data_IF_697822909080
#
_entry.id   IF_697822909080
#
_cell.length_a   1.000
_cell.length_b   1.000
_cell.length_c   1.000
_cell.angle_alpha   90.00
_cell.angle_beta   90.00
_cell.angle_gamma   90.00
#
_symmetry.space_group_name_H-M   'P 1'
#
loop_
_entity.id
_entity.type
_entity.pdbx_description
1 polymer ?
#
# COMPACT_ATOMS: atom_id res chain seq x y z
N UNK A 1 -17.53 17.41 11.37
CA UNK A 1 -17.63 15.58 11.89
C UNK A 1 -16.93 15.37 11.52
N UNK A 2 -15.82 14.40 12.35
CA UNK A 2 -14.41 13.89 12.06
C UNK A 2 -15.14 12.68 11.95
N UNK A 3 -15.19 11.85 10.44
CA UNK A 3 -15.13 10.63 10.03
C UNK A 3 -14.44 9.67 11.52
N UNK A 4 -15.45 8.65 11.95
CA UNK A 4 -15.02 7.81 12.81
C UNK A 4 -13.50 6.99 11.62
N UNK A 5 -12.52 7.04 12.95
CA UNK A 5 -11.21 6.00 12.18
C UNK A 5 -11.41 5.39 11.87
N UNK A 6 -11.39 4.94 10.61
CA UNK A 6 -11.00 3.86 9.44
C UNK A 6 -10.00 2.63 10.17
N UNK A 7 -10.67 1.78 10.69
CA UNK A 7 -10.34 0.51 11.03
C UNK A 7 -8.68 0.00 9.97
N UNK A 8 -7.56 0.07 10.27
CA UNK A 8 -6.50 0.02 9.73
C UNK A 8 -5.76 -1.41 10.18
N UNK A 9 -5.99 -2.09 8.25
CA UNK A 9 -5.28 -3.37 8.51
C UNK A 9 -3.65 -3.36 8.32
N UNK A 10 -3.37 -4.14 8.92
CA UNK A 10 -1.93 -4.31 8.55
C UNK A 10 -1.48 -5.70 8.26
N UNK A 11 -0.66 -5.55 6.95
CA UNK A 11 0.28 -6.91 6.00
C UNK A 11 1.77 -6.73 6.20
N UNK A 12 2.36 -7.71 6.73
CA UNK A 12 3.91 -7.91 6.63
C UNK A 12 3.91 -8.48 5.39
N UNK A 13 4.93 -8.07 4.49
CA UNK A 13 5.52 -9.28 3.19
C UNK A 13 6.90 -9.18 3.42
N UNK A 14 7.29 -10.52 4.04
CA UNK A 14 8.74 -10.92 4.05
C UNK A 14 9.51 -10.95 3.09
N UNK A 15 8.66 -11.29 1.97
CA UNK A 15 9.27 -11.68 0.53
C UNK A 15 7.89 -12.19 -0.45
N UNK A 16 8.26 -12.12 -1.67
CA UNK A 16 7.08 -12.27 -2.73
C UNK A 16 6.18 -11.45 -3.47
N UNK A 17 5.26 -11.63 -4.00
CA UNK A 17 4.39 -10.53 -4.55
C UNK A 17 2.65 -10.83 -3.42
N UNK A 18 2.62 -9.82 -3.02
CA UNK A 18 0.54 -9.83 -3.07
C UNK A 18 0.01 -9.10 -3.92
N UNK A 19 -1.25 -9.39 -4.16
CA UNK A 19 -1.79 -8.35 -5.03
C UNK A 19 -3.53 -8.08 -3.95
N UNK A 20 -3.86 -6.77 -3.63
CA UNK A 20 -4.62 -6.69 -3.10
C UNK A 20 -5.55 -5.83 -4.15
N UNK A 21 -6.82 -6.13 -3.53
CA UNK A 21 -8.34 -5.36 -3.78
C UNK A 21 -8.78 -4.61 -2.39
N UNK A 22 -8.77 -3.71 -2.23
CA UNK A 22 -9.02 -3.00 -1.18
C UNK A 22 -10.50 -2.16 -0.90
N UNK A 23 -10.75 -1.95 -1.94
CA UNK A 23 -12.44 -1.71 -2.23
C UNK A 23 -13.39 -1.95 -1.66
N UNK A 24 -12.73 -3.37 -0.23
CA UNK A 24 -14.17 -4.20 0.41
C UNK A 24 -13.57 -3.62 1.95
N UNK A 25 -12.92 -2.93 2.22
CA UNK A 25 -12.42 -2.09 3.33
C UNK A 25 -12.92 -1.05 4.03
N UNK A 26 -14.09 -0.64 3.03
CA UNK A 26 -15.14 0.68 2.87
C UNK A 26 -14.13 1.65 3.19
N UNK A 27 -14.53 2.49 4.48
CA UNK A 27 -13.44 3.71 5.01
C UNK A 27 -12.52 3.32 5.84
N UNK A 28 -11.94 2.42 5.69
CA UNK A 28 -10.67 1.51 6.52
C UNK A 28 -9.47 1.86 5.53
N UNK A 29 -8.52 1.84 5.94
CA UNK A 29 -7.32 1.77 5.49
C UNK A 29 -6.14 0.66 5.57
N UNK A 30 -5.69 -0.06 4.22
CA UNK A 30 -4.76 -0.86 5.24
C UNK A 30 -3.26 -0.27 4.41
N UNK A 31 -1.97 -1.13 4.96
CA UNK A 31 -0.72 -0.72 4.96
C UNK A 31 -0.16 -2.28 5.13
N UNK A 32 0.85 -1.99 4.05
CA UNK A 32 1.50 -3.39 3.88
C UNK A 32 2.80 -2.67 4.05
N UNK A 33 3.68 -3.70 5.08
CA UNK A 33 5.03 -3.40 5.29
C UNK A 33 6.10 -4.52 4.38
N UNK A 34 6.62 -3.93 3.49
CA UNK A 34 7.93 -5.51 2.66
C UNK A 34 9.04 -4.25 3.22
N UNK A 35 9.15 -4.95 4.51
CA UNK A 35 10.87 -4.43 5.11
C UNK A 35 10.86 -2.73 5.75
N UNK A 36 11.80 -2.08 5.13
CA UNK A 36 11.82 -0.89 5.67
C UNK A 36 10.29 0.46 4.66
N UNK A 37 9.94 -0.50 3.71
CA UNK A 37 9.39 0.23 2.64
C UNK A 37 7.62 0.33 3.04
N UNK A 38 7.03 0.85 3.19
CA UNK A 38 5.47 1.04 4.01
C UNK A 38 4.49 1.76 2.96
N UNK A 39 3.71 0.54 2.65
CA UNK A 39 2.16 1.24 1.24
C UNK A 39 1.21 1.27 2.49
N UNK A 40 0.84 2.61 1.91
CA UNK A 40 -0.58 2.56 3.06
C UNK A 40 -1.90 2.82 1.58
N UNK A 41 -3.22 2.33 1.55
CA UNK A 41 -3.95 2.33 0.64
C UNK A 41 -5.09 2.99 1.33
N UNK A 42 -6.48 3.52 0.11
CA UNK A 42 -7.57 3.32 0.74
C UNK A 42 -8.37 3.13 -0.24
N UNK A 43 -8.79 1.75 -0.38
CA UNK A 43 -10.04 2.05 -1.47
C UNK A 43 -9.42 1.58 -3.25
N UNK A 44 -7.92 0.49 -2.77
CA UNK A 44 -7.28 0.92 -4.22
C UNK A 44 -7.26 -0.61 -4.78
N UNK A 45 -6.68 -0.92 -5.67
CA UNK A 45 -6.19 -2.19 -6.35
C UNK A 45 -4.58 -2.08 -6.62
N UNK A 46 -3.83 -2.85 -6.10
CA UNK A 46 -2.63 -2.48 -6.34
C UNK A 46 -1.69 -4.31 -6.03
N UNK A 47 -0.33 -4.27 -6.42
CA UNK A 47 0.36 -5.34 -6.44
C UNK A 47 1.93 -4.27 -5.61
N UNK A 48 2.37 -5.38 -4.57
CA UNK A 48 3.57 -5.53 -3.87
C UNK A 48 4.71 -6.54 -4.45
N UNK A 49 5.68 -6.05 -4.58
CA UNK A 49 6.54 -7.26 -5.01
C UNK A 49 7.61 -7.20 -3.92
N UNK A 50 8.00 -7.92 -3.19
CA UNK A 50 9.29 -7.34 -2.41
C UNK A 50 10.14 -8.84 -2.84
N UNK A 51 11.60 -8.22 -3.55
CA UNK A 51 12.60 -9.40 -3.64
C UNK A 51 14.40 -8.74 -3.51
N UNK A 52 14.45 -9.65 -1.92
CA UNK A 52 14.93 -9.06 -1.36
C UNK A 52 14.80 -7.59 -0.49
N UNK A 53 16.10 -6.49 -1.16
CA UNK A 53 15.74 -5.21 -0.84
C UNK A 53 14.82 -4.75 -1.80
N UNK A 54 14.71 -4.88 -2.66
CA UNK A 54 13.90 -4.61 -3.97
C UNK A 54 12.41 -4.32 -3.70
N UNK A 55 11.98 -3.43 -3.58
CA UNK A 55 10.06 -3.28 -3.84
C UNK A 55 9.66 -2.63 -4.58
N UNK A 56 9.03 -3.21 -5.39
CA UNK A 56 8.00 -2.40 -6.29
C UNK A 56 6.66 -2.56 -6.28
N UNK A 57 5.93 -1.68 -6.77
CA UNK A 57 4.22 -0.89 -5.91
C UNK A 57 3.94 -0.79 -7.65
N UNK A 58 2.86 -1.96 -8.02
CA UNK A 58 2.30 -1.25 -9.08
C UNK A 58 0.97 -1.15 -9.19
N UNK A 59 -0.13 0.22 -9.34
CA UNK A 59 -1.53 0.44 -8.98
C UNK A 59 -2.02 -0.07 -9.88
N UNK A 60 -3.15 -0.64 -10.06
CA UNK A 60 -3.72 -0.79 -11.26
C UNK A 60 -5.46 0.29 -10.99
N UNK A 61 -5.59 0.72 -9.98
CA UNK A 61 -6.80 1.84 -9.83
C UNK A 61 -6.60 1.94 -8.31
N UNK A 62 -6.62 3.74 -8.19
CA UNK A 62 -7.02 4.28 -7.51
C UNK A 62 -5.63 5.72 -6.88
N UNK A 63 -5.70 5.35 -5.68
CA UNK A 63 -4.16 5.87 -5.00
C UNK A 63 -3.86 4.91 -3.92
N UNK A 64 -1.76 5.41 -4.00
CA UNK A 64 -0.95 4.43 -3.12
C UNK A 64 -0.07 5.63 -2.48
N UNK A 65 0.12 5.43 -1.21
CA UNK A 65 1.30 5.92 -0.64
C UNK A 65 2.30 5.33 -0.10
N UNK A 66 3.47 5.41 -1.01
CA UNK A 66 4.50 4.40 -0.86
C UNK A 66 5.35 5.60 0.13
N UNK A 67 5.98 5.21 1.32
CA UNK A 67 6.96 5.29 2.47
C UNK A 67 8.38 4.64 2.22
N UNK A 68 9.33 5.26 1.98
CA UNK A 68 10.51 4.41 1.78
C UNK A 68 11.03 4.98 2.65
N UNK A 69 12.64 4.39 2.90
CA UNK A 69 13.61 4.65 3.84
C UNK A 69 14.19 6.79 3.66
N UNK A 70 14.46 6.86 4.88
CA UNK A 70 14.84 8.46 4.91
C UNK A 70 13.24 9.07 4.74
N UNK A 71 12.08 9.05 5.00
CA UNK A 71 11.12 9.89 5.00
C UNK A 71 10.63 10.20 3.85
N UNK A 72 10.88 9.44 2.77
CA UNK A 72 10.67 9.54 1.45
C UNK A 72 9.52 9.19 0.86
N UNK A 73 7.90 10.11 0.73
CA UNK A 73 6.59 9.71 0.49
C UNK A 73 6.55 10.15 -1.05
N UNK A 74 5.95 9.03 -1.72
CA UNK A 74 5.89 8.88 -2.96
C UNK A 74 4.53 8.52 -3.21
N UNK A 75 3.88 9.22 -4.08
CA UNK A 75 2.24 9.01 -4.83
C UNK A 75 2.04 8.38 -5.78
N UNK A 76 1.37 7.28 -5.76
CA UNK A 76 1.29 6.73 -7.17
C UNK A 76 0.28 6.49 -7.46
N UNK A 77 -0.25 7.02 -8.77
CA UNK A 77 -1.57 6.77 -9.02
C UNK A 77 -1.75 5.42 -10.37
N UNK A 78 -3.46 5.60 -10.57
CA UNK A 78 -3.48 4.39 -11.28
C UNK A 78 -2.57 4.48 -12.66
N UNK A 79 -1.75 2.89 -13.12
CA UNK A 79 -0.51 2.83 -13.80
C UNK A 79 0.46 3.01 -13.60
N UNK A 80 0.48 3.81 -12.36
CA UNK A 80 2.20 3.76 -12.16
C UNK A 80 2.58 2.36 -11.18
N UNK A 81 4.45 2.99 -11.05
CA UNK A 81 5.14 1.65 -10.44
C UNK A 81 6.49 2.56 -10.00
#
# INVERSE_FOLDING_TARGET
MRAPDGCMTELELASGRVSVHARDLGQGALRVRAGEVTVEVRGTRFTVVRAGDHVEVHVDEGHVVVRAPEEREIHLYAGER
#
